data_IF_604206141908
#
_entry.id   IF_604206141908
#
_cell.length_a   1.000
_cell.length_b   1.000
_cell.length_c   1.000
_cell.angle_alpha   90.00
_cell.angle_beta   90.00
_cell.angle_gamma   90.00
#
_symmetry.space_group_name_H-M   'P 1'
#
loop_
_entity.id
_entity.type
_entity.pdbx_description
1 polymer ?
#
# COMPACT_ATOMS: atom_id res chain seq x y z
N UNK A 1 1.55 -22.80 19.42
CA UNK A 1 3.32 -23.36 19.53
C UNK A 1 3.65 -24.58 18.86
N UNK A 2 3.66 -24.66 17.20
CA UNK A 2 3.85 -25.68 16.29
C UNK A 2 5.09 -25.31 15.79
N UNK A 3 5.94 -25.60 16.38
CA UNK A 3 7.60 -25.74 16.09
C UNK A 3 8.02 -25.61 14.45
N UNK A 4 7.05 -26.16 13.58
CA UNK A 4 7.10 -25.88 11.94
C UNK A 4 7.92 -25.04 11.35
N UNK A 5 6.90 -23.26 11.77
CA UNK A 5 8.07 -22.36 11.47
C UNK A 5 9.35 -21.72 11.58
N UNK A 6 10.20 -21.54 10.58
CA UNK A 6 11.45 -21.14 10.73
C UNK A 6 11.57 -19.80 11.27
N UNK A 7 12.50 -18.76 12.04
CA UNK A 7 12.47 -17.75 12.57
C UNK A 7 12.17 -17.14 10.99
N UNK A 8 12.57 -17.52 9.90
CA UNK A 8 12.93 -16.55 9.03
C UNK A 8 11.51 -16.16 8.56
N UNK A 9 10.50 -17.45 8.44
CA UNK A 9 8.93 -17.06 7.78
C UNK A 9 8.36 -16.56 8.93
N UNK A 10 8.58 -16.75 10.55
CA UNK A 10 7.91 -15.67 11.29
C UNK A 10 7.74 -14.01 11.38
N UNK A 11 9.59 -13.67 10.60
CA UNK A 11 9.82 -12.88 10.71
C UNK A 11 9.22 -11.72 8.70
N UNK A 12 8.52 -12.68 8.55
CA UNK A 12 8.01 -12.26 7.14
C UNK A 12 6.47 -11.79 6.88
N UNK A 13 5.70 -12.62 8.28
CA UNK A 13 4.17 -12.18 8.25
C UNK A 13 3.68 -11.17 8.85
N UNK A 14 4.53 -10.14 9.37
CA UNK A 14 4.07 -8.67 9.53
C UNK A 14 4.26 -8.05 7.86
N UNK A 15 5.46 -7.69 7.55
CA UNK A 15 5.68 -7.46 6.32
C UNK A 15 4.76 -7.55 5.13
N UNK A 16 4.36 -9.19 5.11
CA UNK A 16 2.96 -9.57 4.19
C UNK A 16 1.67 -8.52 4.64
N UNK A 17 1.38 -8.48 5.54
CA UNK A 17 0.41 -7.72 6.30
C UNK A 17 0.50 -6.63 5.83
N UNK A 18 1.74 -5.64 5.80
CA UNK A 18 1.99 -4.10 5.31
C UNK A 18 2.11 -4.38 4.23
N UNK A 19 2.47 -4.95 3.71
CA UNK A 19 2.56 -4.91 1.66
C UNK A 19 0.78 -5.04 1.20
N UNK A 20 0.03 -5.53 1.89
CA UNK A 20 -1.15 -5.89 1.45
C UNK A 20 -2.07 -4.75 1.50
N UNK A 21 -1.67 -4.14 2.99
CA UNK A 21 -2.22 -3.10 3.07
C UNK A 21 -2.46 -1.77 2.20
N UNK A 22 -0.75 -1.54 2.16
CA UNK A 22 -0.12 -0.75 1.10
C UNK A 22 -1.14 -0.88 -0.52
N UNK A 23 -0.45 -2.32 -0.49
CA UNK A 23 -1.25 -2.43 -2.15
C UNK A 23 -2.80 -2.16 -2.51
N UNK A 24 -3.70 -2.41 -1.22
CA UNK A 24 -5.10 -2.62 -1.02
C UNK A 24 -5.02 -0.78 -1.30
N UNK A 25 -4.96 -0.15 -0.40
CA UNK A 25 -4.76 1.14 -0.34
C UNK A 25 -4.37 1.91 -1.38
N UNK A 26 -3.54 1.86 -2.45
CA UNK A 26 -2.84 2.40 -3.79
C UNK A 26 -3.68 2.04 -5.03
N UNK A 27 -4.28 1.01 -4.81
CA UNK A 27 -5.24 0.58 -5.61
C UNK A 27 -6.52 1.05 -5.94
N UNK A 28 -6.91 1.88 -4.56
CA UNK A 28 -8.24 2.79 -4.65
C UNK A 28 -8.14 4.26 -5.22
N UNK A 29 -7.01 4.35 -5.52
CA UNK A 29 -6.16 5.58 -6.01
C UNK A 29 -6.00 5.11 -7.42
N UNK A 30 -5.24 4.35 -7.79
CA UNK A 30 -4.73 3.82 -9.16
C UNK A 30 -6.00 2.56 -9.29
N UNK A 31 -6.33 2.21 -9.04
CA UNK A 31 -7.35 1.32 -9.75
C UNK A 31 -8.64 1.19 -9.90
N UNK A 32 -9.43 2.09 -8.69
CA UNK A 32 -10.82 2.25 -8.25
C UNK A 32 -10.82 3.99 -8.95
N UNK A 33 -10.31 5.05 -9.05
CA UNK A 33 -9.76 5.73 -9.11
C UNK A 33 -9.52 6.47 -10.36
N UNK A 34 -8.56 5.14 -10.98
CA UNK A 34 -7.53 5.30 -12.27
C UNK A 34 -6.95 6.82 -12.44
N UNK A 35 -6.10 6.92 -11.20
CA UNK A 35 -5.33 8.25 -11.19
C UNK A 35 -3.73 7.59 -10.84
N UNK A 36 -3.03 7.72 -11.26
CA UNK A 36 -1.59 6.97 -11.37
C UNK A 36 -0.99 8.00 -10.07
N UNK A 37 -0.51 6.79 -9.23
CA UNK A 37 -0.10 7.96 -8.24
C UNK A 37 1.76 6.95 -7.80
N UNK A 38 2.57 7.87 -7.48
CA UNK A 38 4.05 6.82 -6.56
C UNK A 38 4.31 7.41 -6.02
N UNK A 39 3.62 9.00 -5.23
CA UNK A 39 3.79 9.21 -4.07
C UNK A 39 3.55 8.07 -2.76
N UNK A 40 2.99 6.67 -2.93
CA UNK A 40 2.75 6.27 -1.77
C UNK A 40 3.40 5.44 -0.61
N UNK A 41 5.30 5.79 -1.13
CA UNK A 41 5.88 5.47 0.13
C UNK A 41 6.33 6.63 1.18
N UNK A 42 6.32 7.92 -0.08
CA UNK A 42 6.15 9.43 0.94
C UNK A 42 4.98 9.32 2.22
N UNK A 43 3.83 8.82 1.97
CA UNK A 43 2.62 9.03 3.61
C UNK A 43 2.83 7.88 4.25
N UNK A 44 3.69 6.53 3.64
CA UNK A 44 3.92 5.63 4.51
C UNK A 44 5.29 5.95 5.60
N UNK A 45 6.25 6.77 5.12
CA UNK A 45 7.22 7.44 5.42
C UNK A 45 6.82 7.95 6.64
N UNK A 46 5.45 9.30 6.80
CA UNK A 46 5.27 10.35 7.30
C UNK A 46 4.71 9.27 8.84
N UNK A 47 3.52 8.72 8.10
CA UNK A 47 3.25 7.60 9.07
C UNK A 47 4.12 6.91 10.16
N UNK A 48 5.29 6.48 9.49
CA UNK A 48 5.90 5.69 10.23
C UNK A 48 7.03 6.41 11.19
N UNK A 49 7.34 7.80 10.65
CA UNK A 49 8.35 8.27 11.35
C UNK A 49 7.58 9.18 12.67
N UNK A 50 6.04 9.46 12.29
CA UNK A 50 5.09 10.16 13.37
C UNK A 50 4.68 9.09 14.26
N UNK A 51 4.29 8.22 14.17
CA UNK A 51 4.31 6.81 15.57
C UNK A 51 5.37 6.80 16.16
N UNK A 52 6.46 6.32 15.49
CA UNK A 52 8.22 6.22 15.86
C UNK A 52 8.16 7.45 16.64
N UNK A 53 8.26 8.44 16.53
CA UNK A 53 8.41 9.64 17.53
C UNK A 53 7.46 9.88 18.68
N UNK A 54 6.42 9.45 18.25
CA UNK A 54 5.58 9.52 19.47
C UNK A 54 5.75 8.20 20.18
N UNK A 55 5.63 7.09 19.84
CA UNK A 55 5.80 6.04 20.49
C UNK A 55 7.46 6.25 21.73
N UNK A 56 8.20 6.65 20.92
CA UNK A 56 9.68 6.81 22.10
C UNK A 56 8.93 7.97 23.32
N UNK A 57 8.60 9.35 22.43
CA UNK A 57 8.23 10.02 23.46
C UNK A 57 7.16 9.74 24.54
N UNK A 58 6.34 9.04 24.31
CA UNK A 58 5.12 8.83 24.98
C UNK A 58 5.51 7.28 25.77
N UNK A 59 6.47 6.76 26.38
CA UNK A 59 7.35 5.73 27.33
C UNK A 59 6.75 5.66 28.22
N UNK A 60 6.25 6.84 29.22
CA UNK A 60 5.30 6.46 30.35
C UNK A 60 4.29 5.94 30.14
N UNK A 61 3.54 5.27 28.90
CA UNK A 61 2.16 5.38 28.52
C UNK A 61 2.42 3.78 28.76
N UNK A 62 1.21 2.93 29.07
CA UNK A 62 0.73 1.67 28.84
C UNK A 62 1.30 1.32 27.66
N UNK A 63 1.69 -0.09 27.23
CA UNK A 63 2.71 -0.42 25.93
C UNK A 63 1.60 -0.10 25.11
N UNK A 64 -0.12 -0.64 25.16
CA UNK A 64 -1.15 -0.75 24.09
C UNK A 64 -1.14 0.43 23.66
N UNK A 65 -1.82 1.36 24.74
CA UNK A 65 -2.08 2.69 24.56
C UNK A 65 -1.34 3.73 24.05
N UNK A 66 0.25 3.50 24.65
CA UNK A 66 1.37 4.18 23.40
C UNK A 66 1.36 4.10 22.16
N UNK A 67 0.76 2.85 22.12
CA UNK A 67 1.14 1.94 20.45
C UNK A 67 -0.28 2.30 19.58
N UNK A 68 -1.22 2.31 20.35
CA UNK A 68 -2.67 2.85 19.40
C UNK A 68 -2.48 4.40 19.30
N UNK A 69 -1.82 5.00 20.07
CA UNK A 69 -2.17 6.88 20.13
C UNK A 69 -0.86 6.77 18.55
N UNK A 70 -0.01 6.43 18.88
CA UNK A 70 1.32 6.37 17.65
C UNK A 70 0.50 5.92 16.73
N UNK A 71 -0.18 4.65 15.89
CA UNK A 71 -0.47 4.13 15.14
C UNK A 71 -1.53 5.31 14.49
N UNK A 72 -2.92 5.95 15.44
CA UNK A 72 -3.60 7.20 14.87
C UNK A 72 -3.20 8.45 14.66
N UNK A 73 -2.40 8.22 15.29
CA UNK A 73 -1.66 10.04 14.62
C UNK A 73 -0.89 9.84 13.55
N UNK A 74 -0.20 8.77 13.30
CA UNK A 74 0.30 8.30 11.81
C UNK A 74 -0.05 8.16 10.50
N UNK A 75 -1.79 7.75 10.87
CA UNK A 75 -2.94 7.36 10.03
C UNK A 75 -2.97 8.68 10.08
N UNK A 76 -3.59 9.67 10.76
CA UNK A 76 -3.86 11.11 10.83
C UNK A 76 -2.87 12.04 10.07
N UNK A 77 -1.87 12.40 10.46
CA UNK A 77 -0.70 12.95 9.54
C UNK A 77 -0.53 12.52 8.21
N UNK A 78 -0.36 11.34 7.79
CA UNK A 78 -0.44 11.34 6.63
C UNK A 78 -2.04 11.41 5.73
N UNK A 79 -2.86 11.04 6.47
CA UNK A 79 -4.14 11.93 5.89
C UNK A 79 -4.58 13.68 5.61
N UNK A 80 -3.66 14.33 6.53
CA UNK A 80 -3.49 15.53 5.87
C UNK A 80 -2.78 16.10 5.23
N UNK A 81 -1.69 15.49 4.91
CA UNK A 81 -0.56 15.52 4.09
C UNK A 81 -1.30 15.20 2.49
N UNK A 82 -1.76 13.90 2.54
CA UNK A 82 -2.75 13.55 1.52
C UNK A 82 -3.78 14.54 1.23
N UNK A 83 -4.48 15.42 2.30
CA UNK A 83 -5.18 15.97 1.77
C UNK A 83 -4.23 17.58 0.96
N UNK A 84 -3.33 17.99 1.60
CA UNK A 84 -2.41 19.21 1.03
C UNK A 84 -2.35 18.67 -0.30
N UNK A 85 -1.92 17.22 -0.65
CA UNK A 85 -1.50 17.38 -1.82
C UNK A 85 -2.47 16.98 -2.74
N UNK A 86 -3.32 16.18 -2.18
CA UNK A 86 -4.40 15.61 -2.88
C UNK A 86 -5.32 17.24 -3.55
N UNK A 87 -5.41 18.39 -3.10
CA UNK A 87 -6.43 19.24 -3.28
C UNK A 87 -5.34 20.53 -4.32
N UNK A 88 -3.75 20.17 -4.34
CA UNK A 88 -3.01 21.29 -5.21
C UNK A 88 -2.95 20.09 -6.48
N UNK A 89 -2.41 18.56 -6.23
CA UNK A 89 -2.05 18.33 -7.41
C UNK A 89 -3.07 16.91 -8.29
N UNK A 90 -4.35 16.76 -7.81
CA UNK A 90 -5.05 16.39 -8.64
C UNK A 90 -6.43 17.00 -9.26
N UNK A 91 -5.48 18.37 -9.45
CA UNK A 91 -5.91 18.86 -10.80
C UNK A 91 -5.32 18.63 -11.76
N UNK A 92 -3.93 18.08 -11.71
CA UNK A 92 -3.01 17.74 -12.77
C UNK A 92 -4.11 16.39 -13.31
N UNK A 93 -3.25 15.85 -14.37
CA UNK A 93 -4.36 14.62 -15.08
C UNK A 93 -3.04 13.57 -15.58
N UNK A 94 -3.16 12.39 -15.97
CA UNK A 94 -2.58 11.18 -16.41
C UNK A 94 -0.77 11.05 -16.10
N UNK A 95 -0.08 11.37 -16.69
CA UNK A 95 1.44 11.09 -16.07
C UNK A 95 2.08 12.22 -15.65
N UNK A 96 1.64 13.21 -15.58
CA UNK A 96 2.14 14.42 -14.81
C UNK A 96 1.77 14.83 -13.43
N UNK A 97 0.48 13.87 -13.07
CA UNK A 97 0.20 13.40 -11.79
C UNK A 97 1.49 12.30 -11.29
N UNK A 98 1.42 11.60 -11.78
CA UNK A 98 2.30 10.47 -11.39
C UNK A 98 3.40 10.99 -10.48
N UNK A 99 4.61 12.15 -11.67
CA UNK A 99 5.79 13.11 -11.45
C UNK A 99 5.18 13.66 -10.52
N UNK A 100 4.19 14.30 -10.38
CA UNK A 100 4.15 15.10 -9.19
C UNK A 100 4.06 14.33 -7.74
N UNK A 101 3.89 13.44 -7.54
CA UNK A 101 3.52 12.28 -6.18
C UNK A 101 4.56 11.35 -6.31
N UNK A 102 5.59 11.67 -7.69
CA UNK A 102 6.56 11.18 -6.74
C UNK A 102 8.08 11.83 -6.49
N UNK A 103 7.70 13.23 -7.22
CA UNK A 103 8.26 14.20 -6.43
C UNK A 103 8.37 14.87 -4.91
N UNK A 104 7.26 14.92 -4.63
CA UNK A 104 6.79 14.58 -3.22
C UNK A 104 7.19 13.26 -2.42
N UNK A 105 7.06 12.86 -2.66
CA UNK A 105 7.92 11.20 -2.03
C UNK A 105 9.45 11.56 -1.37
N UNK A 106 10.04 11.91 -2.59
CA UNK A 106 11.36 12.67 -2.84
C UNK A 106 11.51 13.50 -1.79
N UNK A 107 10.44 14.26 -1.66
CA UNK A 107 10.42 15.89 -0.79
C UNK A 107 10.44 15.13 0.43
N UNK A 108 9.30 14.79 0.59
CA UNK A 108 9.33 13.78 2.47
C UNK A 108 10.75 13.42 2.67
N UNK A 109 11.34 12.26 2.01
CA UNK A 109 12.20 11.50 2.45
C UNK A 109 13.43 12.15 2.68
N UNK A 110 13.26 13.62 1.74
CA UNK A 110 14.54 14.69 1.66
C UNK A 110 14.35 15.41 3.01
N UNK A 111 13.31 15.88 2.96
CA UNK A 111 12.82 16.79 4.52
C UNK A 111 12.94 15.78 5.49
N UNK A 112 12.75 14.84 5.68
CA UNK A 112 12.81 13.61 6.99
C UNK A 112 14.46 13.55 7.16
N UNK A 113 15.47 13.11 5.88
CA UNK A 113 16.50 13.16 6.00
C UNK A 113 17.81 14.49 6.56
N UNK A 114 16.89 15.72 6.60
CA UNK A 114 17.53 16.83 6.68
C UNK A 114 16.87 17.01 8.50
N UNK A 115 15.66 16.61 9.00
CA UNK A 115 15.98 16.95 10.19
C UNK A 115 16.45 15.97 11.33
N UNK A 116 16.82 16.65 12.29
CA UNK A 116 17.89 15.93 13.41
C UNK A 116 17.14 15.76 14.05
N UNK A 117 15.99 15.35 14.50
CA UNK A 117 14.92 14.79 15.38
C UNK A 117 14.66 13.73 14.82
N UNK A 118 14.49 13.76 13.80
CA UNK A 118 14.22 12.33 12.95
C UNK A 118 15.49 11.37 12.35
N UNK A 119 16.93 11.47 13.61
CA UNK A 119 18.11 10.88 13.68
C UNK A 119 18.62 10.80 11.78
N UNK A 120 18.02 11.70 11.02
CA UNK A 120 18.53 12.27 9.90
C UNK A 120 18.58 10.74 9.06
N UNK A 121 20.19 11.27 7.99
CA UNK A 121 20.38 10.05 7.41
C UNK A 121 20.65 8.62 8.15
N UNK A 122 21.36 8.80 9.36
CA UNK A 122 21.62 7.16 10.50
C UNK A 122 20.21 7.24 10.75
N UNK A 123 18.84 7.16 10.54
CA UNK A 123 17.79 6.88 10.96
C UNK A 123 17.29 7.09 11.92
N UNK A 124 15.85 6.79 12.54
CA UNK A 124 15.30 6.62 14.03
C UNK A 124 15.39 4.82 14.29
N UNK A 125 16.22 5.24 15.72
CA UNK A 125 16.31 3.68 16.20
C UNK A 125 15.53 4.06 17.57
N UNK A 126 15.92 2.58 18.62
CA UNK A 126 14.92 2.24 19.70
C UNK A 126 13.29 2.46 19.61
N UNK A 127 12.87 2.23 18.61
CA UNK A 127 11.66 2.13 18.59
C UNK A 127 10.94 1.12 18.82
N UNK A 128 10.39 1.14 20.23
CA UNK A 128 9.30 0.07 20.67
C UNK A 128 9.10 -1.13 19.63
N UNK A 129 8.78 -2.36 19.84
CA UNK A 129 8.38 -3.26 18.73
C UNK A 129 7.32 -3.91 19.62
N UNK A 130 6.38 -3.26 19.24
CA UNK A 130 4.66 -3.43 19.22
C UNK A 130 4.30 -4.43 18.58
N UNK A 131 4.46 -4.39 16.93
CA UNK A 131 3.73 -5.19 15.79
C UNK A 131 4.95 -5.97 15.40
N UNK A 132 5.68 -7.08 16.84
CA UNK A 132 6.21 -8.49 16.03
C UNK A 132 5.57 -9.35 15.94
N UNK A 133 6.27 -10.81 15.86
CA UNK A 133 5.19 -12.07 15.61
C UNK A 133 4.40 -11.74 17.09
N UNK A 134 5.04 -12.19 17.94
CA UNK A 134 4.28 -12.00 18.98
C UNK A 134 3.09 -11.33 19.10
N UNK A 135 2.94 -10.10 18.67
CA UNK A 135 1.47 -9.40 18.63
C UNK A 135 1.09 -9.61 17.01
N UNK A 136 1.19 -10.21 16.57
CA UNK A 136 0.70 -10.24 15.06
C UNK A 136 -0.67 -10.54 14.70
N UNK A 137 -1.21 -11.02 15.94
CA UNK A 137 -3.29 -10.78 15.89
C UNK A 137 -3.92 -9.34 15.65
N UNK A 138 -3.13 -8.45 16.50
CA UNK A 138 -3.32 -7.09 16.22
C UNK A 138 -3.09 -6.39 14.91
N UNK A 139 -1.42 -6.69 14.44
CA UNK A 139 -1.18 -6.66 13.08
C UNK A 139 -2.85 -7.24 11.81
N UNK A 140 -2.84 -8.03 12.36
CA UNK A 140 -3.63 -8.85 11.37
C UNK A 140 -5.34 -8.53 11.40
N UNK A 141 -5.88 -8.11 12.81
CA UNK A 141 -6.75 -7.45 13.11
C UNK A 141 -7.16 -6.58 12.45
N UNK A 142 -5.85 -5.57 11.98
CA UNK A 142 -5.72 -3.58 11.85
C UNK A 142 -5.87 -4.14 10.03
N UNK A 143 -4.98 -5.13 9.49
CA UNK A 143 -5.05 -5.49 8.00
C UNK A 143 -6.25 -5.73 7.79
N UNK A 144 -7.06 -6.41 8.37
CA UNK A 144 -8.48 -7.03 8.11
C UNK A 144 -9.40 -5.91 7.98
N UNK A 145 -9.37 -5.05 9.11
CA UNK A 145 -10.18 -3.70 9.31
C UNK A 145 -9.34 -2.87 8.01
N UNK A 146 -9.09 -2.65 7.68
CA UNK A 146 -8.26 -1.62 6.55
C UNK A 146 -8.95 -1.93 5.18
N UNK A 147 -9.11 -3.85 5.02
CA UNK A 147 -9.67 -4.21 3.95
C UNK A 147 -11.02 -4.45 3.85
N UNK A 148 -11.82 -4.25 4.88
CA UNK A 148 -13.26 -4.30 5.11
C UNK A 148 -13.64 -2.59 4.37
N UNK A 149 -12.82 -1.80 5.39
CA UNK A 149 -12.83 -0.60 5.13
C UNK A 149 -12.81 0.53 3.97
N UNK A 150 -11.91 0.01 2.77
CA UNK A 150 -12.02 -0.17 1.61
C UNK A 150 -12.70 -0.67 1.00
N UNK A 151 -13.09 -2.26 0.98
CA UNK A 151 -14.24 -2.31 0.43
C UNK A 151 -15.53 -2.53 0.61
N UNK A 152 -16.07 -1.67 1.57
CA UNK A 152 -17.26 -0.91 1.93
C UNK A 152 -17.08 0.25 1.21
N UNK A 153 -16.28 1.35 1.03
CA UNK A 153 -16.03 2.38 0.48
C UNK A 153 -16.05 1.74 -1.04
N UNK A 154 -15.69 1.50 -1.70
CA UNK A 154 -15.80 0.74 -3.27
C UNK A 154 -17.40 0.81 -3.53
N UNK A 155 -18.02 -0.11 -2.13
CA UNK A 155 -19.34 -0.62 -3.30
C UNK A 155 -20.74 0.57 -2.31
N UNK A 156 -20.22 1.65 -1.96
CA UNK A 156 -20.78 2.67 -1.37
C UNK A 156 -21.33 3.71 -2.29
N UNK A 157 -22.54 4.77 -2.09
CA UNK A 157 -22.58 5.59 -3.23
C UNK A 157 -21.15 6.44 -3.47
N UNK A 158 -20.31 6.76 -2.79
CA UNK A 158 -19.31 7.25 -3.13
C UNK A 158 -18.42 6.76 -3.60
N UNK A 159 -18.11 4.85 -3.33
CA UNK A 159 -17.33 4.36 -4.61
C UNK A 159 -17.79 4.02 -5.83
N UNK A 160 -19.38 4.26 -6.28
CA UNK A 160 -19.59 4.35 -7.30
C UNK A 160 -19.69 5.16 -7.99
N UNK A 161 -19.68 6.55 -7.08
CA UNK A 161 -19.20 8.24 -7.91
C UNK A 161 -17.56 8.00 -8.22
N UNK A 162 -16.79 7.17 -7.25
CA UNK A 162 -15.18 7.39 -7.78
C UNK A 162 -15.08 6.15 -8.71
N UNK A 163 -16.02 5.41 -9.26
CA UNK A 163 -15.85 4.45 -10.05
C UNK A 163 -16.27 4.91 -11.52
N UNK A 164 -17.50 6.01 -11.42
CA UNK A 164 -17.72 6.78 -12.79
C UNK A 164 -17.11 7.95 -13.08
N UNK A 165 -15.88 8.16 -12.30
CA UNK A 165 -14.72 9.28 -12.48
C UNK A 165 -13.75 8.84 -13.51
N UNK A 166 -13.66 7.18 -12.86
CA UNK A 166 -12.96 6.74 -13.82
C UNK A 166 -12.86 6.47 -15.26
N UNK A 167 -14.31 5.82 -15.32
CA UNK A 167 -14.71 5.46 -16.53
C UNK A 167 -15.25 7.16 -17.59
N UNK A 168 -15.64 7.32 -17.07
CA UNK A 168 -15.83 9.02 -17.73
C UNK A 168 -15.78 10.53 -16.92
N UNK A 169 -14.65 10.60 -16.97
CA UNK A 169 -14.91 12.36 -16.13
C UNK A 169 -15.71 13.69 -16.15
N UNK A 170 -16.17 13.37 -17.73
CA UNK A 170 -16.80 14.29 -18.45
C UNK A 170 -18.17 14.20 -18.10
N UNK A 171 -18.77 12.81 -18.44
CA UNK A 171 -20.04 12.68 -18.27
C UNK A 171 -20.51 12.37 -16.67
N UNK A 172 -19.37 12.48 -15.90
CA UNK A 172 -19.66 12.09 -14.53
C UNK A 172 -19.61 13.44 -14.24
N UNK A 173 -19.10 14.67 -14.55
CA UNK A 173 -19.38 15.98 -14.39
C UNK A 173 -20.97 16.30 -14.83
N UNK A 174 -21.19 16.18 -15.64
CA UNK A 174 -22.92 16.31 -16.67
C UNK A 174 -23.61 15.92 -15.59
N UNK A 175 -23.85 14.79 -15.22
CA UNK A 175 -24.44 14.13 -14.17
C UNK A 175 -24.69 15.01 -12.35
N UNK A 176 -23.87 16.02 -11.89
CA UNK A 176 -23.54 16.74 -11.14
C UNK A 176 -22.46 15.66 -9.84
N UNK A 177 -21.55 15.21 -10.55
CA UNK A 177 -21.25 14.68 -9.47
C UNK A 177 -19.64 15.12 -9.20
N UNK A 178 -19.27 15.82 -8.38
CA UNK A 178 -18.08 16.71 -8.06
C UNK A 178 -16.89 16.12 -8.00
N UNK A 179 -16.25 15.93 -9.25
CA UNK A 179 -14.59 15.31 -9.60
C UNK A 179 -13.85 15.59 -8.02
N UNK A 180 -13.40 16.58 -8.03
CA UNK A 180 -12.82 17.40 -7.31
C UNK A 180 -12.88 16.61 -6.10
N UNK A 181 -13.80 16.99 -5.00
CA UNK A 181 -14.50 16.00 -3.98
C UNK A 181 -13.75 14.69 -3.94
N UNK A 182 -14.11 14.07 -4.64
CA UNK A 182 -14.05 12.69 -4.89
C UNK A 182 -12.54 11.94 -4.73
N UNK A 183 -12.22 12.39 -5.70
CA UNK A 183 -10.48 12.55 -5.97
C UNK A 183 -9.38 12.46 -4.82
N UNK A 184 -10.14 13.75 -3.95
CA UNK A 184 -9.17 13.87 -2.73
C UNK A 184 -9.65 12.91 -1.69
N UNK A 185 -11.16 12.98 -1.62
CA UNK A 185 -11.49 11.78 -0.67
C UNK A 185 -10.90 10.49 -0.54
N UNK A 186 -10.36 10.02 -2.25
CA UNK A 186 -10.14 8.74 -2.47
C UNK A 186 -8.65 8.82 -2.04
N UNK A 187 -7.85 9.58 -2.50
CA UNK A 187 -6.42 10.18 -2.09
C UNK A 187 -6.43 10.23 -0.64
N UNK A 188 -6.79 10.95 0.25
CA UNK A 188 -6.46 11.33 1.58
C UNK A 188 -7.16 9.84 2.27
N UNK A 189 -7.84 8.67 2.04
CA UNK A 189 -8.56 8.13 2.79
C UNK A 189 -7.16 7.16 2.27
N UNK A 190 -6.77 7.17 0.97
CA UNK A 190 -5.03 6.12 0.53
C UNK A 190 -4.11 6.22 1.76
N UNK A 191 -3.96 7.46 1.61
CA UNK A 191 -2.88 8.20 1.70
C UNK A 191 -3.06 7.68 4.00
N UNK A 192 -4.00 7.70 4.21
CA UNK A 192 -4.38 7.61 5.89
C UNK A 192 -4.23 6.34 6.29
N UNK A 193 -4.46 5.13 5.26
CA UNK A 193 -3.74 4.13 5.30
C UNK A 193 -2.90 3.65 4.88
N UNK A 194 -1.89 4.42 3.81
CA UNK A 194 -0.61 4.26 3.76
C UNK A 194 0.53 4.58 4.81
N UNK A 195 0.05 5.49 5.92
CA UNK A 195 0.51 6.07 6.61
C UNK A 195 0.52 5.17 8.19
N UNK A 196 -0.12 4.40 8.05
CA UNK A 196 -1.24 3.15 9.11
C UNK A 196 -0.37 2.46 8.60
N UNK A 197 -0.64 1.96 7.62
CA UNK A 197 0.93 0.80 6.93
C UNK A 197 2.62 0.94 7.23
N UNK A 198 2.79 2.37 7.57
CA UNK A 198 4.07 2.76 7.71
C UNK A 198 4.28 2.77 9.28
N UNK A 199 2.99 2.82 9.39
CA UNK A 199 3.70 2.95 11.58
C UNK A 199 3.30 1.61 11.83
N UNK A 200 3.11 0.87 11.42
CA UNK A 200 3.24 -0.76 11.77
C UNK A 200 4.25 -1.79 11.48
N UNK A 201 4.68 -1.29 10.02
CA UNK A 201 6.20 -1.15 9.74
C UNK A 201 7.24 -0.99 10.79
N UNK A 202 7.14 0.29 11.04
CA UNK A 202 8.42 0.84 11.94
C UNK A 202 8.41 0.07 13.59
N UNK A 203 7.08 -0.08 14.01
CA UNK A 203 6.98 -0.79 15.23
C UNK A 203 7.52 -2.16 14.73
N UNK A 204 7.40 -3.24 13.73
CA UNK A 204 8.21 -3.95 13.11
C UNK A 204 9.70 -4.67 13.15
N UNK A 205 10.25 -3.62 12.77
CA UNK A 205 11.36 -3.31 12.16
C UNK A 205 12.26 -2.65 13.16
N UNK A 206 11.97 -1.45 14.28
CA UNK A 206 12.02 -1.18 15.72
C UNK A 206 13.48 -0.05 15.10
N UNK A 207 13.97 0.00 14.04
CA UNK A 207 15.00 1.05 12.97
C UNK A 207 14.31 1.30 11.76
N UNK A 208 14.43 2.55 11.39
CA UNK A 208 13.44 3.38 10.50
C UNK A 208 14.64 4.55 9.97
N UNK A 209 14.71 4.07 8.38
CA UNK A 209 15.71 5.09 7.53
C UNK A 209 15.21 5.78 6.67
N UNK A 210 15.43 6.76 6.15
CA UNK A 210 14.74 7.85 4.82
C UNK A 210 14.89 6.41 3.89
N UNK A 211 15.78 6.25 3.67
CA UNK A 211 16.13 5.53 2.26
C UNK A 211 15.41 4.25 1.91
N UNK A 212 14.60 3.78 2.93
CA UNK A 212 13.55 2.47 3.05
C UNK A 212 12.90 3.03 2.01
N UNK A 213 12.41 4.18 2.48
CA UNK A 213 10.73 5.00 1.90
C UNK A 213 11.15 5.68 0.56
N UNK A 214 12.00 5.52 -0.90
CA UNK A 214 12.23 5.56 -1.64
C UNK A 214 11.28 5.79 -2.65
N UNK A 215 11.57 6.22 -4.00
CA UNK A 215 10.54 6.02 -5.23
C UNK A 215 10.78 4.61 -5.67
N UNK A 216 11.95 3.30 -5.52
CA UNK A 216 11.56 2.06 -5.69
C UNK A 216 10.86 1.59 -4.50
N UNK A 217 10.34 1.74 -3.16
CA UNK A 217 9.36 1.18 -2.63
C UNK A 217 7.94 1.59 -3.44
N UNK A 218 7.91 2.90 -3.90
CA UNK A 218 6.58 3.76 -4.74
C UNK A 218 6.37 2.49 -5.91
N UNK A 219 7.32 2.02 -6.65
CA UNK A 219 7.01 1.38 -7.69
C UNK A 219 6.32 0.27 -7.30
N UNK A 220 7.52 -0.33 -6.28
CA UNK A 220 7.01 -2.27 -5.55
C UNK A 220 5.66 -2.36 -5.41
N UNK A 221 4.97 -0.97 -4.50
CA UNK A 221 3.63 -1.49 -4.20
C UNK A 221 3.15 -0.88 -5.36
N UNK A 222 3.43 -0.14 -6.22
CA UNK A 222 2.57 -0.24 -7.74
C UNK A 222 2.77 -1.54 -8.30
N UNK A 223 3.55 -2.13 -8.89
CA UNK A 223 3.29 -3.54 -8.95
C UNK A 223 2.66 -4.70 -8.11
N UNK A 224 2.54 -4.45 -7.55
CA UNK A 224 1.38 -5.32 -6.32
C UNK A 224 0.26 -4.66 -7.00
N UNK A 225 0.01 -3.44 -7.10
CA UNK A 225 -1.35 -3.36 -8.02
C UNK A 225 -1.53 -4.00 -9.33
N UNK A 226 -0.72 -3.32 -10.16
CA UNK A 226 -0.79 -3.46 -11.46
C UNK A 226 -1.08 -5.33 -11.59
N UNK A 227 -0.26 -5.92 -11.48
CA UNK A 227 -0.04 -7.37 -11.27
C UNK A 227 -1.11 -7.93 -10.51
N UNK A 228 -1.87 -7.62 -9.57
CA UNK A 228 -3.37 -8.34 -9.03
C UNK A 228 -4.45 -7.76 -10.19
N UNK A 229 -4.13 -6.71 -10.91
CA UNK A 229 -4.70 -6.35 -11.48
C UNK A 229 -5.54 -4.93 -10.93
N UNK A 230 -5.78 -3.77 -11.71
CA UNK A 230 -5.64 -2.45 -11.21
C UNK A 230 -7.73 -2.55 -11.16
N UNK A 231 -8.27 -2.34 -10.01
CA UNK A 231 -9.63 -2.21 -9.26
C UNK A 231 -10.37 -3.66 -9.29
N UNK A 232 -9.19 -4.48 -9.17
CA UNK A 232 -9.15 -5.91 -7.68
C UNK A 232 -8.68 -6.23 -6.58
N UNK A 233 -9.62 -5.60 -5.63
CA UNK A 233 -9.14 -6.19 -4.28
C UNK A 233 -8.48 -7.80 -4.07
N UNK A 234 -8.76 -8.37 -4.52
CA UNK A 234 -8.21 -9.80 -3.99
C UNK A 234 -6.88 -10.43 -4.70
N UNK A 235 -7.23 -9.21 -6.12
CA UNK A 235 -6.27 -9.88 -7.02
C UNK A 235 -4.77 -9.29 -6.70
N UNK A 236 -4.85 -7.89 -5.65
CA UNK A 236 -3.70 -7.26 -5.10
C UNK A 236 -3.28 -7.34 -3.92
N UNK A 237 -4.35 -8.45 -3.00
CA UNK A 237 -3.70 -9.12 -1.99
C UNK A 237 -2.56 -10.53 -2.27
N UNK A 238 -3.39 -11.12 -3.46
CA UNK A 238 -2.68 -12.19 -3.68
C UNK A 238 -1.20 -11.95 -4.66
N UNK A 239 -1.22 -10.56 -5.01
CA UNK A 239 0.09 -10.51 -5.70
C UNK A 239 0.92 -9.58 -4.71
N UNK A 240 0.50 -9.14 -3.52
CA UNK A 240 1.48 -8.58 -2.48
C UNK A 240 1.43 -9.85 -1.90
N UNK A 241 1.17 -10.77 -1.07
CA UNK A 241 1.61 -12.01 -0.84
C UNK A 241 2.62 -13.11 -1.84
N UNK A 242 2.57 -13.04 -3.23
CA UNK A 242 3.67 -13.65 -3.35
C UNK A 242 4.57 -12.85 -3.70
N UNK A 243 4.58 -11.39 -3.92
CA UNK A 243 5.90 -10.53 -4.57
C UNK A 243 6.49 -10.46 -3.49
N UNK A 244 6.07 -10.25 -2.25
CA UNK A 244 6.68 -10.17 -0.33
C UNK A 244 7.75 -11.63 -0.44
N UNK A 245 6.41 -12.51 -0.29
CA UNK A 245 7.45 -13.91 -0.03
C UNK A 245 8.19 -14.61 -1.40
N UNK A 246 8.35 -14.28 -2.56
CA UNK A 246 9.16 -14.39 -3.60
C UNK A 246 10.56 -14.25 -3.24
N UNK A 247 11.24 -12.94 -3.09
CA UNK A 247 12.16 -12.31 -2.95
C UNK A 247 13.18 -13.57 -1.93
N UNK A 248 11.98 -14.14 -0.62
CA UNK A 248 12.85 -14.94 0.17
C UNK A 248 13.09 -16.23 -0.30
N UNK A 249 12.24 -16.51 -1.09
CA UNK A 249 12.36 -18.35 -1.51
C UNK A 249 13.72 -18.29 -2.58
N UNK A 250 13.76 -17.17 -3.11
CA UNK A 250 14.78 -16.80 -4.05
C UNK A 250 16.21 -16.34 -3.44
N UNK A 251 15.98 -16.47 -1.77
CA UNK A 251 17.41 -16.15 -0.98
C UNK A 251 18.46 -17.44 -1.42
N UNK A 252 18.50 -18.71 -1.50
CA UNK A 252 19.51 -19.55 -1.98
C UNK A 252 19.76 -19.09 -3.07
N UNK A 253 19.77 -18.34 -4.26
CA UNK A 253 20.34 -18.02 -4.95
C UNK A 253 21.02 -17.05 -5.11
N UNK A 254 21.48 -16.46 -4.05
CA UNK A 254 22.65 -15.25 -4.09
C UNK A 254 22.31 -14.17 -5.40
N UNK A 255 23.08 -13.69 -5.90
CA UNK A 255 23.60 -13.28 -7.37
C UNK A 255 22.00 -13.49 -8.46
N UNK A 256 21.68 -14.71 -8.27
CA UNK A 256 20.70 -14.69 -9.51
C UNK A 256 19.41 -14.31 -8.71
N UNK A 257 19.43 -13.98 -7.62
CA UNK A 257 18.32 -13.37 -7.03
C UNK A 257 17.34 -12.16 -7.61
N UNK A 258 17.89 -11.30 -8.00
CA UNK A 258 17.16 -9.92 -8.80
C UNK A 258 16.73 -10.02 -9.81
N UNK A 259 17.56 -11.18 -10.70
CA UNK A 259 17.26 -11.60 -11.97
C UNK A 259 16.11 -12.53 -12.37
N UNK A 260 15.82 -13.66 -11.64
CA UNK A 260 15.35 -14.38 -10.94
C UNK A 260 13.42 -13.45 -10.66
N UNK A 261 13.55 -12.32 -9.56
CA UNK A 261 12.55 -11.83 -9.37
C UNK A 261 12.17 -11.09 -11.05
N UNK A 262 12.90 -10.03 -11.23
CA UNK A 262 12.88 -9.64 -12.54
C UNK A 262 12.11 -10.63 -13.61
N UNK A 263 12.81 -11.69 -14.49
CA UNK A 263 11.74 -12.67 -15.33
C UNK A 263 10.45 -13.08 -14.53
N UNK A 264 10.49 -13.22 -12.94
CA UNK A 264 9.04 -13.56 -12.38
C UNK A 264 8.00 -12.51 -13.01
N UNK A 265 8.43 -11.48 -12.01
CA UNK A 265 7.46 -10.10 -12.99
C UNK A 265 7.19 -10.21 -14.11
N UNK A 266 8.00 -10.38 -15.22
CA UNK A 266 7.51 -10.41 -16.61
C UNK A 266 6.87 -11.50 -16.97
N UNK A 267 6.76 -12.42 -16.69
CA UNK A 267 5.86 -13.74 -16.84
C UNK A 267 4.75 -13.37 -16.25
N UNK A 268 4.52 -12.98 -15.26
CA UNK A 268 3.22 -12.52 -14.59
C UNK A 268 2.69 -11.60 -14.77
N UNK A 269 3.19 -10.32 -15.65
CA UNK A 269 2.62 -9.28 -16.22
C UNK A 269 2.27 -9.64 -17.24
N UNK A 270 3.14 -10.37 -18.28
CA UNK A 270 2.65 -11.18 -19.84
C UNK A 270 1.57 -12.79 -19.18
N UNK A 271 1.13 -12.83 -18.16
CA UNK A 271 0.18 -14.00 -17.84
C UNK A 271 -0.75 -13.41 -17.34
N UNK A 272 -1.01 -12.45 -17.04
CA UNK A 272 -2.70 -11.38 -16.11
C UNK A 272 -2.74 -10.71 -17.80
N UNK A 273 -2.13 -10.18 -18.60
CA UNK A 273 -2.40 -8.93 -19.37
C UNK A 273 -3.08 -9.94 -21.09
N UNK A 274 -2.83 -11.58 -21.07
CA UNK A 274 -2.41 -12.20 -22.23
C UNK A 274 -3.90 -12.67 -22.31
N UNK A 275 -4.49 -12.34 -23.54
CA UNK A 275 -5.76 -13.14 -24.28
C UNK A 275 -5.83 -14.34 -23.94
N UNK A 276 -5.03 -15.14 -22.85
CA UNK A 276 -5.16 -16.21 -22.14
C UNK A 276 -5.86 -16.81 -21.02
N UNK A 277 -6.25 -15.41 -20.61
CA UNK A 277 -7.64 -15.26 -19.38
C UNK A 277 -9.15 -15.52 -20.34
N UNK A 278 -8.85 -14.60 -21.24
CA UNK A 278 -10.18 -14.78 -22.13
C UNK A 278 -10.42 -16.00 -23.46
N UNK A 279 -9.32 -17.02 -23.69
CA UNK A 279 -9.55 -18.36 -24.00
C UNK A 279 -9.75 -18.76 -22.70
N UNK A 280 -9.03 -19.03 -21.89
CA UNK A 280 -9.94 -19.69 -20.64
C UNK A 280 -11.22 -19.92 -20.31
N UNK A 281 -11.56 -18.41 -20.36
CA UNK A 281 -13.15 -18.10 -19.92
C UNK A 281 -13.79 -18.60 -21.08
N UNK A 282 -13.81 -18.28 -22.29
CA UNK A 282 -14.53 -19.17 -23.45
C UNK A 282 -14.23 -20.53 -23.52
N UNK A 283 -13.66 -21.12 -22.87
CA UNK A 283 -13.32 -22.73 -23.20
C UNK A 283 -14.08 -23.13 -22.07
N UNK A 284 -14.68 -22.79 -20.67
CA UNK A 284 -15.10 -22.64 -19.61
C UNK A 284 -16.88 -22.52 -20.01
N UNK A 285 -16.76 -21.45 -20.79
CA UNK A 285 -18.92 -21.41 -21.21
C UNK A 285 -18.73 -22.29 -21.97
N UNK A 286 -18.04 -22.42 -23.22
CA UNK A 286 -18.61 -23.53 -24.15
C UNK A 286 -18.23 -24.99 -23.06
N UNK A 287 -17.62 -25.64 -22.68
CA UNK A 287 -18.05 -26.61 -21.59
C UNK A 287 -18.75 -26.47 -20.72
N UNK A 288 -19.70 -25.76 -20.28
CA UNK A 288 -20.96 -25.62 -19.66
C UNK A 288 -21.93 -26.02 -21.01
N UNK A 289 -21.77 -25.43 -22.26
CA UNK A 289 -22.91 -25.55 -23.14
C UNK A 289 -22.96 -27.07 -23.23
N UNK A 290 -21.88 -27.60 -23.66
CA UNK A 290 -21.71 -29.43 -23.81
C UNK A 290 -21.97 -29.85 -22.90
N UNK A 291 -22.66 -30.00 -21.92
CA UNK A 291 -23.01 -30.52 -20.90
C UNK A 291 -24.39 -30.44 -20.25
N UNK A 292 -25.27 -29.81 -21.50
CA UNK A 292 -26.66 -29.72 -21.27
C UNK A 292 -27.38 -30.41 -22.67
N UNK A 293 -26.94 -30.81 -23.40
CA UNK A 293 -27.19 -31.76 -24.43
C UNK A 293 -26.59 -33.82 -23.87
#
# INVERSE_FOLDING_TARGET
NSGILSRQYKSLIVPICVNIMLAVSLNLVTGFLGELSLGHAGFMSIGAYTSALISINTSFLPPALSFFIAVVCGCILAAVFGFLIGVSVLRLRGDYLAIVTLAFGEIIKSVINYLNFTGGSKGLSKIPLYSDYNNFTVVFIIMVICIVLISNLINSRDGRAIKSIRDNDIAAESIGIKISKYKVSAFVIAAGFAGLAGSLYAHNVGIIKPNIFDYNKSIEILVFVVLGGMGNIPGSIISAIILTVLPEFLRGADNLRMLLYAIVLILMMIFNNSKFKANLSLNKTFRKLGKED
#
